data_IF_456532341284
#
_entry.id   IF_456532341284
#
_cell.length_a   1.000
_cell.length_b   1.000
_cell.length_c   1.000
_cell.angle_alpha   90.00
_cell.angle_beta   90.00
_cell.angle_gamma   90.00
#
_symmetry.space_group_name_H-M   'P 1'
#
loop_
_entity.id
_entity.type
_entity.pdbx_description
1 polymer ?
#
# COMPACT_ATOMS: atom_id res chain seq x y z
N UNK A 1 28.47 -4.89 -4.02
CA UNK A 1 27.73 -4.51 -3.60
C UNK A 1 26.07 -4.71 -4.31
N UNK A 2 25.00 -4.92 -3.71
CA UNK A 2 23.87 -5.80 -3.74
C UNK A 2 23.06 -4.27 -3.95
N UNK A 3 22.30 -4.05 -5.18
CA UNK A 3 22.16 -3.51 -5.97
C UNK A 3 20.33 -3.84 -5.54
N UNK A 4 19.14 -3.15 -4.71
CA UNK A 4 17.85 -3.52 -4.01
C UNK A 4 17.02 -3.32 -5.36
N UNK A 5 16.19 -3.61 -5.95
CA UNK A 5 15.34 -3.53 -6.71
C UNK A 5 14.17 -3.79 -6.19
N UNK A 6 13.03 -2.23 -6.47
CA UNK A 6 11.62 -2.39 -6.06
C UNK A 6 10.90 -2.64 -7.03
N UNK A 7 9.85 -3.74 -6.49
CA UNK A 7 8.49 -3.75 -7.27
C UNK A 7 7.61 -2.84 -6.84
N UNK A 8 6.77 -2.17 -7.63
CA UNK A 8 5.37 -1.89 -6.77
C UNK A 8 4.36 -2.44 -7.72
N UNK A 9 3.07 -3.01 -6.69
CA UNK A 9 2.15 -3.30 -7.40
C UNK A 9 0.78 -3.13 -6.59
N UNK A 10 -0.16 -2.93 -7.33
CA UNK A 10 -1.30 -2.03 -7.38
C UNK A 10 -2.60 -3.27 -6.84
N UNK A 11 -2.49 -3.38 -5.30
CA UNK A 11 -3.57 -4.77 -5.06
C UNK A 11 -4.97 -4.59 -5.52
N UNK A 12 -5.65 -2.71 -5.78
CA UNK A 12 -7.03 -2.52 -5.64
C UNK A 12 -7.94 -3.45 -5.93
N UNK A 13 -7.15 -4.27 -7.16
CA UNK A 13 -8.41 -5.30 -7.77
C UNK A 13 -8.43 -6.23 -6.48
N UNK A 14 -7.39 -7.33 -6.36
CA UNK A 14 -7.37 -7.74 -4.96
C UNK A 14 -8.34 -7.37 -4.00
N UNK A 15 -7.95 -6.49 -3.16
CA UNK A 15 -9.09 -6.02 -2.37
C UNK A 15 -10.20 -5.58 -2.62
N UNK A 16 -10.86 -4.97 -3.51
CA UNK A 16 -12.33 -4.77 -4.19
C UNK A 16 -12.84 -6.94 -4.43
N UNK A 17 -12.31 -7.59 -4.87
CA UNK A 17 -12.83 -8.73 -4.95
C UNK A 17 -12.69 -9.71 -3.42
N UNK A 18 -12.29 -9.46 -2.59
CA UNK A 18 -12.00 -10.31 -0.89
C UNK A 18 -13.18 -9.62 -0.42
N UNK A 19 -13.47 -8.14 -0.83
CA UNK A 19 -14.46 -7.17 -0.07
C UNK A 19 -15.86 -7.48 -0.31
N UNK A 20 -15.74 -7.98 -2.00
CA UNK A 20 -17.65 -8.45 -2.38
C UNK A 20 -17.52 -9.93 -2.24
N UNK A 21 -16.47 -10.71 -2.38
CA UNK A 21 -16.55 -12.30 -2.59
C UNK A 21 -16.54 -12.84 -1.29
N UNK A 22 -15.64 -12.59 0.10
CA UNK A 22 -15.34 -12.80 0.87
C UNK A 22 -16.49 -12.53 2.34
N UNK A 23 -16.21 -13.47 2.72
CA UNK A 23 -16.95 -13.11 4.43
C UNK A 23 -16.01 -12.26 5.19
N UNK A 24 -16.43 -10.75 5.74
CA UNK A 24 -15.04 -10.05 6.24
C UNK A 24 -13.68 -10.75 6.87
N UNK A 25 -14.46 -11.78 8.06
CA UNK A 25 -13.54 -12.36 8.72
C UNK A 25 -12.87 -13.53 8.14
N UNK A 26 -12.42 -13.46 7.14
CA UNK A 26 -11.87 -14.19 5.80
C UNK A 26 -10.61 -12.47 5.23
N UNK A 27 -10.76 -11.52 5.11
CA UNK A 27 -10.59 -10.60 4.80
C UNK A 27 -9.23 -11.05 4.98
N UNK A 28 -8.52 -10.55 6.23
CA UNK A 28 -6.69 -10.38 6.42
C UNK A 28 -6.17 -11.83 5.75
N UNK A 29 -6.71 -12.68 5.78
CA UNK A 29 -6.01 -14.37 5.51
C UNK A 29 -6.11 -14.09 4.08
N UNK A 30 -7.42 -13.82 3.21
CA UNK A 30 -7.22 -13.39 1.79
C UNK A 30 -6.87 -12.74 1.45
N UNK A 31 -6.13 -11.80 1.54
CA UNK A 31 -5.46 -10.46 1.53
C UNK A 31 -4.26 -10.79 1.65
N UNK A 32 -3.57 -11.66 2.64
CA UNK A 32 -2.55 -12.33 2.70
C UNK A 32 -1.67 -13.44 2.40
N UNK A 33 -3.23 -13.88 1.69
CA UNK A 33 -2.72 -15.21 0.64
C UNK A 33 -2.52 -14.84 -1.24
N UNK A 34 -3.39 -13.59 -1.38
CA UNK A 34 -3.32 -12.94 -2.56
C UNK A 34 -1.97 -12.23 -2.51
N UNK A 35 -1.16 -11.86 -1.50
CA UNK A 35 0.58 -11.51 -1.93
C UNK A 35 1.35 -12.38 -1.65
N UNK A 36 1.04 -13.60 -1.11
CA UNK A 36 2.18 -14.87 -1.18
C UNK A 36 2.49 -15.27 -2.70
N UNK A 37 0.83 -15.75 -3.25
CA UNK A 37 0.75 -16.10 -4.86
C UNK A 37 1.06 -15.00 -5.68
N UNK A 38 1.11 -13.61 -5.04
CA UNK A 38 1.64 -12.50 -5.98
C UNK A 38 3.29 -12.52 -6.07
N UNK A 39 3.76 -12.92 -4.65
CA UNK A 39 5.48 -13.02 -4.23
C UNK A 39 6.12 -14.16 -4.87
N UNK A 40 5.24 -15.73 -4.93
CA UNK A 40 5.47 -16.49 -5.59
C UNK A 40 5.26 -16.51 -7.13
N UNK A 41 4.74 -15.81 -7.46
CA UNK A 41 4.43 -16.11 -9.41
C UNK A 41 5.64 -15.05 -9.42
N UNK A 42 5.70 -13.83 -8.89
CA UNK A 42 6.73 -13.01 -9.11
C UNK A 42 8.12 -13.43 -9.05
N UNK A 43 8.67 -14.14 -8.13
CA UNK A 43 9.82 -14.63 -7.90
C UNK A 43 9.92 -15.61 -8.85
N UNK A 44 9.20 -16.52 -8.98
CA UNK A 44 9.62 -17.72 -9.74
C UNK A 44 9.73 -16.94 -11.35
N UNK A 45 9.41 -15.86 -11.83
CA UNK A 45 9.40 -15.22 -13.17
C UNK A 45 10.61 -14.44 -13.26
N UNK A 46 11.23 -14.25 -12.11
CA UNK A 46 12.64 -12.94 -12.15
C UNK A 46 13.56 -14.28 -11.78
N UNK A 47 13.38 -15.90 -11.80
CA UNK A 47 14.17 -16.76 -11.24
C UNK A 47 15.11 -16.28 -9.78
N UNK A 48 14.18 -16.43 -8.83
CA UNK A 48 14.28 -15.64 -6.98
C UNK A 48 14.09 -17.04 -6.53
N UNK A 49 15.18 -17.86 -5.69
CA UNK A 49 14.95 -18.92 -5.32
C UNK A 49 13.89 -19.06 -3.69
N UNK A 50 13.49 -18.21 -3.62
CA UNK A 50 12.32 -17.90 -2.19
C UNK A 50 12.62 -16.43 -1.75
N UNK A 51 11.45 -16.47 -0.66
CA UNK A 51 10.44 -15.23 -0.23
C UNK A 51 11.03 -14.98 1.15
N UNK A 52 10.98 -13.90 1.60
CA UNK A 52 11.63 -13.43 2.98
C UNK A 52 10.33 -12.52 3.48
N UNK A 53 9.46 -12.94 4.51
CA UNK A 53 8.24 -11.94 5.27
C UNK A 53 9.20 -11.43 6.80
N UNK A 54 8.58 -10.63 7.32
CA UNK A 54 8.69 -9.85 8.71
C UNK A 54 7.83 -10.66 9.23
N UNK A 55 7.10 -12.10 8.95
CA UNK A 55 5.90 -12.54 10.01
C UNK A 55 6.97 -13.04 11.13
N UNK A 56 6.21 -12.94 12.66
CA UNK A 56 6.15 -13.18 14.17
C UNK A 56 5.06 -14.08 14.68
N UNK A 57 5.79 -15.66 15.27
CA UNK A 57 5.01 -15.94 15.51
C UNK A 57 3.57 -15.33 16.90
N UNK A 58 1.97 -14.85 16.82
CA UNK A 58 1.10 -14.95 17.90
C UNK A 58 1.22 -13.11 17.76
N UNK A 59 1.64 -12.74 17.01
CA UNK A 59 1.66 -10.90 16.97
C UNK A 59 0.47 -10.84 16.44
N UNK A 60 -0.15 -11.09 15.29
CA UNK A 60 -1.77 -10.72 14.96
C UNK A 60 -2.51 -12.29 14.20
N UNK A 61 -3.90 -12.44 14.12
CA UNK A 61 -4.31 -13.15 14.19
C UNK A 61 -4.34 -13.79 13.09
N UNK A 62 -3.59 -13.68 12.05
CA UNK A 62 -3.06 -13.96 10.48
C UNK A 62 -1.60 -14.98 10.99
N UNK A 63 -1.08 -14.57 12.33
CA UNK A 63 0.52 -14.94 12.39
C UNK A 63 0.47 -16.38 13.83
N UNK A 64 -0.70 -17.30 13.03
CA UNK A 64 -1.03 -18.44 14.03
C UNK A 64 -0.21 -19.92 13.42
N UNK A 65 -0.11 -20.92 13.53
CA UNK A 65 0.20 -22.21 12.82
C UNK A 65 -0.70 -22.11 12.33
N UNK A 66 -2.00 -22.23 12.71
CA UNK A 66 -3.20 -22.48 11.64
C UNK A 66 -3.01 -21.53 10.07
N UNK A 67 -2.96 -20.86 10.33
CA UNK A 67 -2.82 -19.30 9.36
C UNK A 67 -1.67 -19.67 8.13
N UNK A 68 -0.18 -20.29 9.23
CA UNK A 68 1.18 -20.15 8.37
C UNK A 68 0.90 -21.33 7.51
N UNK A 69 0.00 -22.62 8.50
CA UNK A 69 0.10 -24.36 7.89
C UNK A 69 -0.80 -23.94 6.16
N UNK A 70 -1.95 -22.77 6.22
CA UNK A 70 -2.63 -23.11 4.89
C UNK A 70 -2.15 -22.26 4.10
N UNK A 71 -1.43 -20.85 4.80
CA UNK A 71 -0.84 -19.81 3.69
C UNK A 71 0.18 -20.15 2.99
N UNK A 72 1.02 -21.17 3.23
CA UNK A 72 1.87 -22.09 2.31
C UNK A 72 1.62 -23.16 1.55
N UNK A 73 -0.06 -23.34 1.73
CA UNK A 73 -0.19 -24.17 0.53
C UNK A 73 -0.50 -24.08 -0.90
N UNK A 74 0.59 -25.08 -1.83
CA UNK A 74 0.50 -24.48 -3.34
C UNK A 74 1.70 -23.34 -3.49
N UNK A 75 1.92 -22.69 -2.69
CA UNK A 75 3.80 -21.91 -2.80
C UNK A 75 4.65 -22.93 -3.55
N UNK A 76 5.31 -22.65 -4.44
CA UNK A 76 6.45 -23.16 -4.77
C UNK A 76 7.98 -23.03 -4.08
N UNK A 77 8.17 -21.62 -3.88
CA UNK A 77 8.94 -20.86 -3.45
C UNK A 77 8.84 -21.41 -1.43
N UNK A 78 10.18 -21.46 -1.19
CA UNK A 78 10.56 -21.31 0.21
C UNK A 78 10.13 -20.26 0.92
N UNK A 79 9.35 -20.01 1.73
CA UNK A 79 8.87 -18.46 2.81
C UNK A 79 10.07 -18.65 3.92
N UNK A 80 11.03 -17.90 4.30
CA UNK A 80 11.38 -17.80 5.57
C UNK A 80 11.55 -16.93 6.10
N UNK A 81 11.17 -16.83 7.31
CA UNK A 81 10.38 -16.36 8.42
C UNK A 81 11.81 -15.52 9.47
N UNK A 82 12.35 -15.23 9.17
CA UNK A 82 13.63 -14.76 10.55
C UNK A 82 13.08 -14.05 11.24
N UNK A 83 12.01 -13.30 11.79
CA UNK A 83 11.39 -12.88 12.98
C UNK A 83 9.89 -14.10 13.87
N UNK A 84 10.06 -14.89 12.97
CA UNK A 84 9.08 -16.37 13.64
C UNK A 84 9.21 -16.13 14.88
N UNK A 85 9.97 -16.28 15.85
CA UNK A 85 10.00 -17.01 17.14
C UNK A 85 10.28 -15.34 18.17
N UNK A 86 11.03 -13.94 17.10
CA UNK A 86 11.19 -13.25 18.18
C UNK A 86 9.75 -11.97 18.95
N UNK A 87 10.24 -11.65 20.12
CA UNK A 87 8.49 -10.92 20.17
C UNK A 87 8.70 -9.42 19.91
N UNK A 88 7.99 -8.22 19.86
CA UNK A 88 7.52 -6.97 19.30
C UNK A 88 8.94 -6.27 19.73
N UNK A 89 9.67 -6.60 21.53
CA UNK A 89 10.57 -5.84 21.80
C UNK A 89 12.03 -6.22 20.79
N UNK A 90 12.20 -7.30 21.13
CA UNK A 90 13.19 -7.73 19.99
C UNK A 90 13.09 -6.89 18.50
N UNK A 91 12.12 -7.48 18.25
CA UNK A 91 12.09 -6.67 16.81
C UNK A 91 12.41 -5.10 16.63
N UNK A 92 11.66 -4.50 17.59
CA UNK A 92 11.65 -2.89 17.33
C UNK A 92 13.67 -2.42 18.01
N UNK A 93 13.96 -3.30 18.76
CA UNK A 93 15.59 -3.18 19.50
C UNK A 93 16.30 -3.25 17.79
N UNK A 94 16.02 -4.28 17.07
CA UNK A 94 16.44 -4.90 15.99
C UNK A 94 16.48 -3.84 15.00
N UNK A 95 15.14 -3.28 14.62
CA UNK A 95 14.87 -2.20 13.83
C UNK A 95 15.58 -0.92 14.28
N UNK A 96 15.51 -0.36 15.20
CA UNK A 96 15.93 0.33 16.06
C UNK A 96 17.87 0.72 15.49
N UNK A 97 18.37 -0.34 15.78
CA UNK A 97 19.63 -1.06 15.66
C UNK A 97 20.55 -0.24 14.61
N UNK A 98 19.30 -1.32 13.18
CA UNK A 98 19.31 -0.99 11.96
C UNK A 98 18.79 0.32 10.95
N UNK A 99 18.39 0.93 12.40
CA UNK A 99 17.97 2.67 11.86
C UNK A 99 16.50 2.92 10.94
N UNK A 100 15.51 2.03 10.60
CA UNK A 100 14.45 1.69 9.86
C UNK A 100 13.75 1.94 10.94
N UNK A 101 13.25 1.94 12.19
CA UNK A 101 12.30 2.28 13.74
C UNK A 101 12.11 3.85 12.96
N UNK A 102 12.40 4.62 12.77
CA UNK A 102 12.00 6.17 12.74
C UNK A 102 10.93 6.19 11.48
N UNK A 103 11.30 5.48 10.74
CA UNK A 103 10.69 5.55 9.33
C UNK A 103 9.36 4.34 9.22
N UNK A 104 9.76 3.64 9.66
CA UNK A 104 8.23 2.48 9.83
C UNK A 104 7.24 2.59 10.79
N UNK A 105 7.31 3.55 12.19
CA UNK A 105 6.71 3.91 13.06
C UNK A 105 6.08 4.91 13.02
N UNK A 106 6.19 5.35 11.22
CA UNK A 106 5.42 6.49 11.16
C UNK A 106 4.38 6.40 9.96
N UNK A 107 4.50 4.76 9.43
CA UNK A 107 3.43 4.49 8.80
C UNK A 107 2.29 4.05 9.03
N UNK A 108 1.42 4.54 8.90
CA UNK A 108 -0.35 3.83 9.15
C UNK A 108 -0.58 2.38 8.92
N UNK A 109 -1.01 1.35 9.85
CA UNK A 109 -1.55 0.07 9.72
C UNK A 109 -2.49 0.37 8.64
N UNK A 110 -2.32 -0.26 7.48
CA UNK A 110 -3.46 -0.49 6.62
C UNK A 110 -4.44 -1.76 7.39
N UNK A 111 -3.73 -2.36 8.08
CA UNK A 111 -4.55 -3.85 8.25
C UNK A 111 -5.69 -3.82 9.07
N UNK A 112 -5.88 -2.27 9.51
CA UNK A 112 -7.20 -1.51 10.32
C UNK A 112 -8.32 -1.47 9.76
N UNK A 113 -8.42 -1.30 8.24
CA UNK A 113 -9.41 -1.85 7.51
C UNK A 113 -9.83 -3.44 6.74
N UNK A 114 -9.28 -3.81 7.31
CA UNK A 114 -9.08 -5.70 7.22
C UNK A 114 -9.84 -6.30 8.60
N UNK A 115 -9.63 -5.97 9.74
CA UNK A 115 -9.72 -6.71 10.91
C UNK A 115 -11.19 -6.37 11.96
N UNK A 116 -12.51 -6.80 10.93
CA UNK A 116 -13.80 -6.91 12.04
C UNK A 116 -13.94 -8.58 12.20
N UNK A 117 -13.59 -8.65 13.87
CA UNK A 117 -13.31 -10.02 13.93
C UNK A 117 -13.03 -11.23 13.64
N UNK A 118 -11.57 -11.22 13.13
CA UNK A 118 -10.84 -12.12 12.11
C UNK A 118 -10.71 -13.52 12.42
N UNK A 119 -11.32 -14.72 11.78
CA UNK A 119 -10.94 -16.41 12.01
C UNK A 119 -9.51 -16.19 12.44
N UNK A 120 -9.56 -16.94 13.56
CA UNK A 120 -8.26 -17.32 13.87
C UNK A 120 -8.23 -18.99 13.57
N UNK A 121 -8.95 -19.80 13.26
CA UNK A 121 -8.80 -21.19 12.89
C UNK A 121 -8.80 -21.17 11.81
N UNK A 122 -7.81 -21.75 10.83
CA UNK A 122 -8.10 -21.92 9.21
C UNK A 122 -7.85 -23.54 9.09
N UNK A 123 -8.52 -23.71 7.63
CA UNK A 123 -8.78 -24.97 7.12
C UNK A 123 -7.93 -25.09 5.69
N UNK A 124 -7.61 -26.06 5.02
CA UNK A 124 -7.12 -25.57 3.81
C UNK A 124 -8.47 -25.65 2.46
N UNK A 125 -9.46 -25.77 3.19
CA UNK A 125 -10.72 -25.57 2.39
C UNK A 125 -11.12 -23.94 2.64
N UNK A 126 -10.69 -23.59 3.51
CA UNK A 126 -10.98 -21.76 3.68
C UNK A 126 -10.16 -21.31 2.41
N UNK A 127 -8.75 -21.59 2.29
CA UNK A 127 -7.87 -21.29 0.97
C UNK A 127 -8.06 -21.82 -0.19
N UNK A 128 -8.93 -22.70 -0.34
CA UNK A 128 -9.37 -23.17 -1.25
C UNK A 128 -10.18 -21.97 -2.04
N UNK A 129 -11.35 -21.57 -1.07
CA UNK A 129 -12.87 -20.77 -1.06
C UNK A 129 -11.94 -19.46 -1.47
N UNK A 130 -10.94 -18.87 -0.75
CA UNK A 130 -10.04 -17.42 -0.82
C UNK A 130 -9.49 -17.12 -2.04
N UNK A 131 -8.68 -18.85 -2.86
CA UNK A 131 -7.68 -19.04 -3.98
C UNK A 131 -8.81 -18.88 -5.08
N UNK A 132 -10.23 -19.10 -5.07
CA UNK A 132 -11.31 -18.69 -6.21
C UNK A 132 -11.47 -17.23 -6.59
N UNK A 133 -11.74 -16.54 -5.21
CA UNK A 133 -11.92 -15.40 -5.20
C UNK A 133 -10.83 -14.53 -6.01
N UNK A 134 -9.69 -14.49 -5.51
CA UNK A 134 -8.37 -13.40 -5.55
C UNK A 134 -7.49 -14.08 -6.75
N UNK A 135 -7.21 -15.63 -7.30
CA UNK A 135 -6.18 -16.00 -8.57
C UNK A 135 -6.25 -15.40 -9.37
N UNK A 136 -7.82 -14.65 -10.29
CA UNK A 136 -7.83 -13.70 -11.29
C UNK A 136 -6.90 -12.64 -11.43
N UNK A 137 -7.43 -11.91 -9.35
CA UNK A 137 -6.93 -10.62 -9.64
C UNK A 137 -6.05 -10.66 -9.42
N UNK A 138 -4.96 -11.59 -8.65
CA UNK A 138 -3.54 -11.62 -8.86
C UNK A 138 -2.58 -11.75 -9.85
N UNK A 139 -3.15 -12.61 -11.13
CA UNK A 139 -2.67 -12.66 -12.40
C UNK A 139 -2.83 -10.92 -12.90
N UNK A 140 -3.88 -10.62 -12.88
CA UNK A 140 -3.94 -9.21 -13.37
C UNK A 140 -3.23 -8.44 -13.25
N UNK A 141 -2.69 -8.36 -11.39
CA UNK A 141 -2.18 -7.29 -10.99
C UNK A 141 -0.54 -7.72 -11.14
N UNK A 142 0.01 -9.73 -11.25
CA UNK A 142 1.55 -9.62 -11.76
C UNK A 142 1.48 -8.65 -13.27
N UNK A 143 0.50 -8.83 -14.01
CA UNK A 143 0.85 -8.19 -15.50
C UNK A 143 1.12 -7.18 -15.46
N UNK A 144 0.31 -5.99 -14.13
CA UNK A 144 1.05 -4.89 -14.06
C UNK A 144 1.95 -4.35 -13.33
N UNK A 145 3.09 -5.15 -12.50
CA UNK A 145 4.20 -5.13 -12.07
C UNK A 145 5.07 -4.30 -12.02
N UNK A 146 4.97 -2.84 -12.18
CA UNK A 146 6.22 -2.50 -12.46
C UNK A 146 7.78 -2.03 -11.82
N UNK A 147 8.81 -2.38 -12.12
CA UNK A 147 10.23 -2.03 -11.64
C UNK A 147 10.28 -0.47 -11.00
N UNK A 148 10.38 -0.19 -10.10
CA UNK A 148 10.94 1.10 -9.58
C UNK A 148 11.82 1.14 -9.36
N UNK A 149 12.87 2.18 -9.94
CA UNK A 149 14.29 2.62 -9.55
C UNK A 149 14.55 3.56 -8.54
N UNK A 150 14.99 2.51 -7.53
CA UNK A 150 15.26 3.60 -6.45
C UNK A 150 16.39 4.17 -6.02
N UNK A 151 17.36 4.42 -7.36
CA UNK A 151 18.40 5.53 -7.04
C UNK A 151 18.06 5.86 -8.61
N UNK A 152 18.61 7.22 -8.69
CA UNK A 152 18.53 8.03 -10.44
C UNK A 152 17.78 9.81 -10.20
N UNK A 153 17.88 10.26 -10.99
CA UNK A 153 17.29 11.53 -10.94
C UNK A 153 15.69 11.24 -10.63
N UNK A 154 15.07 11.94 -10.03
CA UNK A 154 13.68 12.10 -9.72
C UNK A 154 13.08 12.63 -10.73
N UNK A 155 12.44 11.39 -11.60
CA UNK A 155 11.74 12.19 -12.67
C UNK A 155 10.49 13.31 -12.49
N UNK A 156 10.98 14.42 -12.89
CA UNK A 156 9.77 15.36 -12.56
C UNK A 156 8.22 14.82 -13.00
N UNK A 157 7.24 14.90 -11.90
CA UNK A 157 5.94 14.79 -11.86
C UNK A 157 5.53 15.47 -13.24
N UNK A 158 5.11 13.98 -13.62
CA UNK A 158 3.99 14.51 -15.19
C UNK A 158 2.70 15.38 -14.26
N UNK A 159 2.91 16.75 -15.00
CA UNK A 159 1.67 17.56 -14.60
C UNK A 159 0.86 18.04 -15.98
N UNK A 160 0.93 16.57 -16.94
CA UNK A 160 -0.20 17.07 -18.11
C UNK A 160 -1.68 16.79 -17.96
N UNK A 161 -2.32 17.85 -17.82
CA UNK A 161 -3.75 17.96 -18.04
C UNK A 161 -3.58 18.26 -15.90
N UNK A 162 -3.05 18.60 -15.35
CA UNK A 162 -2.97 18.68 -13.82
C UNK A 162 -2.50 20.40 -13.28
N UNK A 163 -1.53 20.89 -14.71
CA UNK A 163 -1.49 22.09 -14.15
C UNK A 163 -2.26 23.23 -14.45
N UNK A 164 -2.11 24.42 -13.55
CA UNK A 164 -2.28 25.57 -13.85
C UNK A 164 -1.51 26.55 -13.68
N UNK A 165 -1.32 27.85 -14.60
CA UNK A 165 -0.19 28.89 -14.25
C UNK A 165 -1.26 30.03 -13.34
N UNK A 166 -2.29 29.94 -13.73
CA UNK A 166 -2.90 30.63 -12.75
C UNK A 166 -4.22 30.56 -11.46
N UNK A 167 -4.16 30.41 -10.60
CA UNK A 167 -5.03 30.47 -9.69
C UNK A 167 -6.53 30.85 -9.94
N UNK A 168 -7.80 29.67 -10.21
CA UNK A 168 -8.59 30.04 -10.87
C UNK A 168 -9.84 30.80 -10.01
N UNK A 169 -10.36 31.92 -10.47
CA UNK A 169 -11.15 32.67 -9.31
C UNK A 169 -12.43 31.64 -8.53
N UNK A 170 -12.66 31.71 -7.27
CA UNK A 170 -13.21 30.78 -5.93
C UNK A 170 -12.06 29.59 -5.96
N UNK A 171 -11.34 29.55 -6.11
CA UNK A 171 -10.58 28.12 -6.10
C UNK A 171 -9.94 28.28 -4.51
N UNK A 172 -9.81 27.14 -4.12
CA UNK A 172 -9.39 26.93 -2.62
C UNK A 172 -7.83 26.65 -2.67
N UNK A 173 -6.83 27.48 -2.49
CA UNK A 173 -5.41 27.52 -2.52
C UNK A 173 -4.85 26.77 -1.47
N UNK A 174 -4.34 25.28 -1.58
CA UNK A 174 -4.27 24.75 -0.24
C UNK A 174 -2.36 24.49 -0.63
N UNK A 175 -1.38 24.52 0.07
CA UNK A 175 -0.13 24.76 0.43
C UNK A 175 0.25 22.92 1.33
N UNK A 176 1.04 22.75 0.35
CA UNK A 176 1.22 21.59 1.04
C UNK A 176 3.82 21.54 1.00
N UNK A 177 3.45 22.55 0.81
CA UNK A 177 5.07 22.84 0.81
C UNK A 177 5.19 23.35 2.53
N UNK A 178 4.38 24.21 2.90
CA UNK A 178 4.39 25.06 4.83
C UNK A 178 5.14 26.07 4.13
N UNK A 179 5.33 26.96 2.95
CA UNK A 179 5.79 27.72 3.08
C UNK A 179 5.37 29.55 2.31
N UNK A 180 3.76 29.24 2.16
CA UNK A 180 2.85 29.98 1.54
C UNK A 180 1.92 30.76 2.54
N UNK A 181 1.64 32.29 2.10
CA UNK A 181 1.05 33.27 3.50
C UNK A 181 -0.65 33.13 2.89
N UNK A 182 -0.81 33.07 1.68
CA UNK A 182 -2.31 33.28 1.47
C UNK A 182 -2.54 31.78 1.08
N UNK A 183 -2.71 30.93 1.40
CA UNK A 183 -2.62 29.25 1.44
C UNK A 183 -3.66 28.09 2.90
N UNK A 184 -4.54 27.42 2.44
CA UNK A 184 -4.63 26.61 3.34
C UNK A 184 -3.95 25.51 3.64
N UNK A 185 -2.80 25.71 4.53
CA UNK A 185 -1.83 25.16 4.72
C UNK A 185 -1.86 23.36 5.45
N UNK A 186 -1.81 22.59 4.79
CA UNK A 186 -2.33 21.25 4.94
C UNK A 186 -0.60 19.95 5.01
N UNK A 187 -0.94 19.00 6.02
CA UNK A 187 -0.04 18.10 5.52
C UNK A 187 -0.77 17.18 4.49
N UNK A 188 0.19 16.34 3.63
CA UNK A 188 -0.91 15.32 2.87
C UNK A 188 -1.65 14.67 3.32
N UNK A 189 -1.68 14.27 4.70
CA UNK A 189 -1.92 12.95 4.91
C UNK A 189 -3.88 13.84 5.69
N UNK A 190 -3.79 15.24 6.04
CA UNK A 190 -5.06 15.98 6.11
C UNK A 190 -6.20 16.02 4.79
N UNK A 191 -5.42 16.39 3.69
CA UNK A 191 -5.58 16.86 2.48
C UNK A 191 -7.11 16.18 2.08
N UNK A 192 -7.24 14.83 2.75
CA UNK A 192 -8.54 14.10 1.93
C UNK A 192 -9.84 14.47 2.67
N UNK A 193 -9.41 14.58 4.51
CA UNK A 193 -10.70 14.96 5.01
C UNK A 193 -10.56 16.18 4.49
N UNK A 194 -9.43 17.18 5.08
CA UNK A 194 -10.32 18.74 4.22
C UNK A 194 -11.13 18.88 3.15
N UNK A 195 -10.55 18.17 2.02
CA UNK A 195 -11.76 18.16 0.32
C UNK A 195 -12.97 17.68 0.45
N UNK A 196 -13.23 16.39 1.59
CA UNK A 196 -14.03 16.04 1.92
C UNK A 196 -15.50 16.76 2.55
N UNK A 197 -15.07 17.48 3.81
CA UNK A 197 -15.64 18.23 5.23
C UNK A 197 -15.65 20.01 4.17
N UNK A 198 -15.29 20.05 3.04
CA UNK A 198 -15.39 21.47 2.66
C UNK A 198 -16.11 21.74 1.50
N UNK A 199 -16.34 20.20 0.78
CA UNK A 199 -17.26 20.66 -0.58
C UNK A 199 -16.18 19.74 -1.59
N UNK A 200 -16.15 18.62 -2.02
CA UNK A 200 -15.54 18.08 -3.01
C UNK A 200 -16.17 18.19 -4.83
N UNK A 201 -16.97 19.55 -4.58
CA UNK A 201 -17.53 19.74 -5.82
C UNK A 201 -16.81 20.96 -5.90
N UNK A 202 -16.19 22.14 -5.06
CA UNK A 202 -15.16 22.85 -5.24
C UNK A 202 -13.97 22.71 -6.37
N UNK A 203 -13.37 24.10 -6.65
CA UNK A 203 -12.18 23.80 -7.96
C UNK A 203 -10.56 23.95 -6.01
N UNK A 204 -10.01 23.09 -6.08
CA UNK A 204 -8.41 23.00 -5.06
C UNK A 204 -8.15 23.14 -5.97
N UNK A 205 -6.86 24.05 -5.70
CA UNK A 205 -5.20 24.52 -6.50
C UNK A 205 -4.44 23.64 -5.38
N UNK A 206 -3.70 23.54 -5.13
CA UNK A 206 -1.78 22.91 -5.08
C UNK A 206 -0.47 23.72 -4.74
N UNK A 207 -0.27 23.85 -4.30
CA UNK A 207 1.20 24.40 -3.93
C UNK A 207 1.80 23.27 -3.81
N UNK A 208 2.46 22.28 -4.55
CA UNK A 208 3.45 20.90 -4.34
C UNK A 208 4.82 20.89 -4.20
N UNK A 209 5.61 22.05 -4.60
CA UNK A 209 6.75 22.59 -4.78
C UNK A 209 7.41 21.36 -5.53
N UNK A 210 6.77 21.31 -6.72
CA UNK A 210 7.31 20.28 -7.33
C UNK A 210 7.61 18.77 -6.72
N UNK A 211 6.87 18.49 -5.97
CA UNK A 211 7.57 17.17 -5.08
C UNK A 211 6.24 16.27 -5.70
N UNK A 212 6.85 14.90 -5.77
CA UNK A 212 6.12 13.82 -6.68
C UNK A 212 4.79 13.32 -5.91
N UNK A 213 5.04 13.00 -4.73
CA UNK A 213 4.26 12.42 -3.69
C UNK A 213 2.48 12.95 -3.66
N UNK A 214 3.34 14.52 -3.03
CA UNK A 214 2.25 16.02 -3.48
C UNK A 214 0.98 15.90 -4.69
N UNK A 215 2.25 15.80 -5.74
CA UNK A 215 1.35 15.94 -6.93
C UNK A 215 0.78 14.43 -7.47
N UNK A 216 0.60 13.07 -7.25
CA UNK A 216 0.25 11.83 -7.17
C UNK A 216 -1.47 12.07 -5.96
N UNK A 217 -1.05 12.75 -4.78
CA UNK A 217 -2.09 12.92 -3.87
C UNK A 217 -3.02 13.72 -4.94
N UNK A 218 -2.65 14.95 -5.70
CA UNK A 218 -3.70 15.66 -6.28
C UNK A 218 -3.97 15.21 -7.45
N UNK A 219 -3.35 14.09 -8.26
CA UNK A 219 -3.67 12.81 -9.41
C UNK A 219 -4.95 11.92 -8.54
N UNK A 220 -4.49 11.77 -7.48
CA UNK A 220 -6.03 10.95 -6.44
C UNK A 220 -6.79 11.44 -6.27
N UNK A 221 -7.23 12.80 -6.44
CA UNK A 221 -8.30 13.48 -5.84
C UNK A 221 -9.11 13.94 -6.84
N UNK A 222 -8.42 13.65 -8.19
CA UNK A 222 -8.69 14.10 -9.47
C UNK A 222 -9.83 12.45 -10.09
N UNK A 223 -8.70 11.41 -9.73
CA UNK A 223 -9.37 9.90 -10.09
C UNK A 223 -10.67 9.61 -9.48
N UNK A 224 -11.09 10.52 -7.99
CA UNK A 224 -12.29 10.30 -6.87
C UNK A 224 -13.28 11.85 -7.34
N UNK A 225 -13.08 12.44 -8.89
CA UNK A 225 -14.12 13.26 -9.31
C UNK A 225 -13.98 14.72 -8.59
N UNK A 226 -12.52 14.88 -7.88
CA UNK A 226 -12.60 16.43 -7.57
C UNK A 226 -11.82 17.49 -8.68
N UNK A 227 -12.29 18.43 -8.97
CA UNK A 227 -11.87 19.13 -9.22
C UNK A 227 -10.23 19.66 -8.52
N UNK A 228 -8.96 19.11 -8.89
CA UNK A 228 -7.82 19.20 -8.24
C UNK A 228 -6.75 19.68 -9.24
N UNK A 229 -5.85 20.37 -9.25
CA UNK A 229 -4.87 21.15 -9.94
C UNK A 229 -3.75 21.41 -8.89
N UNK A 230 -2.60 21.56 -9.97
CA UNK A 230 -0.85 22.17 -9.01
C UNK A 230 -0.85 23.16 -9.70
N UNK A 231 -0.22 24.04 -8.54
CA UNK A 231 0.02 25.41 -9.26
C UNK A 231 1.38 25.43 -9.69
N UNK A 232 1.19 25.94 -11.07
CA UNK A 232 2.89 26.37 -11.50
C UNK A 232 3.85 27.14 -10.29
#
# INVERSE_FOLDING_TARGET
>A
GYTPKFFLAECGKITKGIMTGLDKRLWPIAFKRALYLLADKLATSKGYGGIVTGESLGQVSTQNLSALKVLNRGISLPILRPLLGFDKDEIVKMARHIGTYEYSSKIPEFCSVFSFHPKTKFTYRVIEEVDKVVSSAVDEVLGAVREVKLYGEEEEPDLQGLKVDVLPEGAVLVDLTGKAENAVRLTPRQVMEFVFKNGPDKTYVFLTGGDKFNVDLVRSLRKMGVKAFVLS
#
